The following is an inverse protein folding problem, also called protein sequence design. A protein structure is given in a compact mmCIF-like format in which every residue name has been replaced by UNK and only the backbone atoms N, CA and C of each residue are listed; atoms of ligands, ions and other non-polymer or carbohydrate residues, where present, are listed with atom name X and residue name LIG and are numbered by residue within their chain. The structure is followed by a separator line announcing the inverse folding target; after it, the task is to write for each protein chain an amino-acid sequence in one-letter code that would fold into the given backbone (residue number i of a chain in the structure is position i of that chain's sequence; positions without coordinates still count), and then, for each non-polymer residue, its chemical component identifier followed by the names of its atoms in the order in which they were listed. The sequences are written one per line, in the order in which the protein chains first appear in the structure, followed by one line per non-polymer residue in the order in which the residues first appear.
data_IF_076207098787
#
_entry.id   IF_076207098787
#
_cell.length_a   1.000
_cell.length_b   1.000
_cell.length_c   1.000
_cell.angle_alpha   90.00
_cell.angle_beta   90.00
_cell.angle_gamma   90.00
#
_symmetry.space_group_name_H-M   'P 1'
#
loop_
_entity.id
_entity.type
_entity.pdbx_description
1 polymer ?
#
# COMPACT_ATOMS: atom_id res chain seq x y z
N UNK A 1 -26.76 -32.22 53.87
CA UNK A 1 -27.07 -30.69 52.74
C UNK A 1 -25.70 -30.18 52.46
N UNK A 2 -25.34 -30.39 51.39
CA UNK A 2 -24.18 -30.31 50.97
C UNK A 2 -23.92 -29.10 49.46
N UNK A 3 -22.61 -28.46 49.86
CA UNK A 3 -22.10 -27.61 48.30
C UNK A 3 -23.39 -26.47 47.33
N UNK A 4 -22.48 -25.36 48.51
CA UNK A 4 -22.93 -24.12 46.85
C UNK A 4 -22.13 -24.44 45.61
N UNK A 5 -22.60 -24.65 44.69
CA UNK A 5 -21.57 -24.37 43.52
C UNK A 5 -21.31 -23.22 43.22
N UNK A 6 -20.43 -22.67 43.22
CA UNK A 6 -20.27 -21.77 42.13
C UNK A 6 -19.83 -21.56 40.54
N UNK A 7 -21.47 -21.13 39.99
CA UNK A 7 -21.33 -21.11 38.75
C UNK A 7 -20.21 -19.91 38.62
N UNK A 8 -19.09 -20.65 37.62
CA UNK A 8 -17.98 -20.08 36.95
C UNK A 8 -18.74 -19.43 36.25
N UNK A 9 -18.69 -17.80 36.02
CA UNK A 9 -19.26 -17.14 34.96
C UNK A 9 -17.53 -17.24 33.79
N UNK A 10 -18.49 -17.63 32.87
CA UNK A 10 -17.41 -17.49 31.56
C UNK A 10 -16.76 -15.73 31.49
N UNK A 11 -15.80 -15.77 32.42
CA UNK A 11 -15.35 -13.90 31.81
C UNK A 11 -14.80 -13.67 30.93
N UNK A 12 -15.72 -12.63 29.92
CA UNK A 12 -15.25 -12.77 28.39
C UNK A 12 -13.93 -11.52 28.76
N UNK A 13 -12.57 -11.94 27.55
CA UNK A 13 -11.74 -11.80 26.97
C UNK A 13 -11.87 -10.36 26.19
N UNK A 14 -11.67 -9.17 26.75
CA UNK A 14 -11.26 -7.78 26.39
C UNK A 14 -9.65 -7.76 25.95
N UNK A 15 -9.84 -7.20 24.65
CA UNK A 15 -8.96 -7.14 23.98
C UNK A 15 -8.44 -6.16 23.64
N UNK A 16 -7.08 -4.93 24.04
CA UNK A 16 -6.81 -3.80 23.34
C UNK A 16 -5.62 -3.51 22.80
N UNK A 17 -5.54 -3.35 21.20
CA UNK A 17 -4.33 -3.17 21.04
C UNK A 17 -3.68 -1.52 20.76
N UNK A 18 -2.43 -1.70 20.60
CA UNK A 18 -1.67 0.30 20.81
C UNK A 18 -0.76 0.01 19.86
N UNK A 19 -0.37 0.20 19.05
CA UNK A 19 0.92 0.63 17.85
C UNK A 19 1.81 1.73 18.01
N UNK A 20 2.85 1.25 17.89
CA UNK A 20 3.65 1.90 17.92
C UNK A 20 3.50 3.26 16.48
N UNK A 21 3.52 4.34 16.55
CA UNK A 21 2.96 5.33 15.33
C UNK A 21 4.46 5.53 14.17
N UNK A 22 5.37 4.52 14.30
CA UNK A 22 6.63 5.03 13.15
C UNK A 22 7.04 4.01 11.99
N UNK A 23 6.45 2.86 12.53
CA UNK A 23 7.41 1.83 11.60
C UNK A 23 6.07 0.82 11.17
N UNK A 24 6.69 0.21 9.61
CA UNK A 24 5.43 -0.47 8.90
C UNK A 24 5.52 -2.14 10.10
N UNK A 25 5.14 -2.15 11.04
CA UNK A 25 4.77 -2.90 12.29
C UNK A 25 3.16 -2.78 12.68
N UNK A 26 2.50 -4.00 12.86
CA UNK A 26 1.09 -4.35 13.57
C UNK A 26 0.99 -5.27 14.96
N UNK A 27 1.04 -4.26 15.69
CA UNK A 27 1.35 -5.05 17.07
C UNK A 27 -0.16 -5.70 17.67
N UNK A 28 -0.67 -6.68 17.95
CA UNK A 28 -1.11 -7.62 18.06
C UNK A 28 -1.84 -7.92 19.80
N UNK A 29 -2.55 -6.94 20.12
CA UNK A 29 -3.40 -7.78 22.04
C UNK A 29 -4.01 -9.05 21.88
N UNK A 30 -4.20 -9.49 23.39
CA UNK A 30 -4.99 -10.60 23.46
C UNK A 30 -4.79 -10.07 24.83
N UNK A 31 -6.02 -10.47 25.95
CA UNK A 31 -6.70 -10.27 27.20
C UNK A 31 -7.53 -10.44 27.93
N UNK A 32 -7.90 -11.29 29.14
CA UNK A 32 -8.67 -11.81 29.60
C UNK A 32 -8.99 -11.07 30.82
N UNK A 33 -10.10 -9.97 30.93
CA UNK A 33 -10.44 -9.59 32.57
C UNK A 33 -9.35 -8.37 33.03
N UNK A 34 -8.67 -9.05 33.90
CA UNK A 34 -7.26 -7.78 34.19
C UNK A 34 -5.72 -8.20 33.79
N UNK A 35 -5.83 -9.04 32.64
CA UNK A 35 -4.59 -9.60 32.19
C UNK A 35 -4.60 -9.79 30.82
N UNK A 36 -3.33 -9.16 30.34
CA UNK A 36 -2.88 -8.89 28.68
C UNK A 36 -2.01 -9.23 28.24
N UNK A 37 -1.61 -9.89 27.05
CA UNK A 37 -0.07 -9.50 26.54
C UNK A 37 -0.33 -9.50 25.25
N UNK A 38 0.86 -8.99 24.49
CA UNK A 38 1.12 -8.64 23.03
C UNK A 38 2.16 -9.06 22.03
N UNK A 39 2.36 -9.07 20.82
CA UNK A 39 3.12 -9.44 19.93
C UNK A 39 2.90 -8.78 18.82
N UNK A 40 4.35 -8.42 18.13
CA UNK A 40 4.86 -7.12 17.14
C UNK A 40 4.95 -7.91 15.89
N UNK A 41 4.70 -7.85 15.08
CA UNK A 41 5.61 -8.31 13.68
C UNK A 41 4.93 -6.82 12.27
N UNK A 42 6.16 -7.05 11.64
CA UNK A 42 6.48 -5.82 10.09
C UNK A 42 5.72 -6.98 9.66
N UNK A 43 4.70 -5.86 8.69
CA UNK A 43 4.16 -6.15 7.45
C UNK A 43 4.61 -6.06 6.43
N UNK A 44 4.52 -6.88 5.17
CA UNK A 44 4.74 -6.50 3.78
C UNK A 44 3.35 -6.95 2.96
N UNK A 45 3.37 -6.24 1.49
CA UNK A 45 2.43 -6.62 0.65
C UNK A 45 2.35 -5.58 -0.40
N UNK A 46 0.85 -5.18 -0.91
CA UNK A 46 0.68 -4.15 -2.22
C UNK A 46 -0.13 -3.30 -1.69
N UNK A 47 -0.14 -2.05 -1.95
CA UNK A 47 -1.73 -1.44 -1.83
C UNK A 47 -1.75 -0.77 -4.11
N UNK A 48 -2.71 -0.80 -4.23
CA UNK A 48 -3.10 -0.14 -5.68
C UNK A 48 -4.00 0.99 -5.44
N UNK A 49 -3.92 2.08 -6.11
CA UNK A 49 -5.05 3.02 -5.72
C UNK A 49 -4.89 3.84 -7.16
N UNK A 50 -6.14 4.40 -6.94
CA UNK A 50 -6.23 5.36 -7.87
C UNK A 50 -6.35 6.69 -7.56
N UNK A 51 -5.71 7.47 -7.89
CA UNK A 51 -5.58 8.77 -7.23
C UNK A 51 -6.31 10.28 -8.74
N UNK A 52 -7.54 10.90 -8.23
CA UNK A 52 -8.18 11.85 -9.14
C UNK A 52 -7.97 12.78 -9.02
N UNK A 53 -7.08 14.02 -9.09
CA UNK A 53 -7.16 15.49 -8.92
C UNK A 53 -8.08 15.91 -9.83
N UNK A 54 -8.46 15.72 -10.49
CA UNK A 54 -9.48 16.44 -11.77
C UNK A 54 -9.08 16.92 -12.68
N UNK A 55 -8.86 17.53 -13.76
CA UNK A 55 -8.98 17.99 -14.95
C UNK A 55 -7.66 19.79 -15.03
N UNK A 56 -7.68 19.96 -13.52
CA UNK A 56 -6.91 21.39 -13.42
C UNK A 56 -4.95 20.65 -13.84
N UNK A 57 -4.97 22.11 -13.73
CA UNK A 57 -3.44 22.14 -14.08
C UNK A 57 -2.03 22.09 -12.62
N UNK A 58 -3.30 22.20 -11.77
CA UNK A 58 -2.36 22.44 -10.31
C UNK A 58 -3.08 21.64 -9.71
N UNK A 59 -2.13 20.65 -8.67
CA UNK A 59 -2.58 20.00 -6.82
C UNK A 59 -4.03 20.95 -6.72
N UNK A 60 -5.36 20.39 -6.54
CA UNK A 60 -6.51 20.83 -6.34
C UNK A 60 -5.98 20.86 -4.27
N UNK A 61 -7.08 22.01 -3.68
CA UNK A 61 -7.36 21.63 -2.44
C UNK A 61 -7.67 20.20 -1.73
N UNK A 62 -9.27 19.54 -2.61
CA UNK A 62 -9.60 18.39 -2.59
C UNK A 62 -9.63 17.77 -3.80
N UNK A 63 -9.45 16.56 -3.44
CA UNK A 63 -9.47 15.28 -4.28
C UNK A 63 -9.75 14.00 -3.93
N UNK A 64 -9.73 13.01 -4.84
CA UNK A 64 -10.15 11.77 -4.56
C UNK A 64 -9.09 10.39 -4.64
N UNK A 65 -9.88 9.64 -3.56
CA UNK A 65 -8.77 8.72 -3.56
C UNK A 65 -9.61 7.35 -3.99
N UNK A 66 -9.54 6.31 -4.47
CA UNK A 66 -10.06 4.77 -4.51
C UNK A 66 -8.96 4.06 -4.35
N UNK A 67 -9.06 2.65 -3.26
CA UNK A 67 -8.13 2.07 -3.02
C UNK A 67 -9.27 0.53 -4.00
N UNK A 68 -8.42 0.51 -4.95
CA UNK A 68 -9.18 -0.64 -5.71
C UNK A 68 -8.96 -1.89 -5.00
N UNK A 69 -7.63 -2.38 -4.66
CA UNK A 69 -6.90 -3.67 -3.91
C UNK A 69 -5.58 -3.05 -3.13
N UNK A 70 -5.83 -3.87 -1.90
CA UNK A 70 -4.73 -4.21 -1.49
C UNK A 70 -4.54 -5.49 -0.57
N UNK A 71 -3.09 -5.63 -0.24
CA UNK A 71 -2.97 -7.16 0.21
C UNK A 71 -1.94 -7.04 1.23
N UNK A 72 -2.24 -7.26 3.17
CA UNK A 72 -0.87 -6.87 3.71
C UNK A 72 -0.61 -8.15 4.75
N UNK A 73 0.20 -8.38 4.81
CA UNK A 73 0.62 -9.72 5.49
C UNK A 73 1.50 -9.56 6.64
N UNK A 74 1.55 -9.69 8.12
CA UNK A 74 2.41 -10.01 8.94
C UNK A 74 3.76 -10.95 8.07
N UNK A 75 5.15 -10.37 8.55
CA UNK A 75 6.33 -11.14 8.25
C UNK A 75 6.22 -12.58 8.96
N UNK A 76 5.48 -12.66 9.97
CA UNK A 76 5.52 -13.49 11.02
C UNK A 76 4.36 -14.00 11.91
N UNK A 77 4.20 -15.35 12.38
CA UNK A 77 2.94 -15.56 12.96
C UNK A 77 2.94 -14.89 14.79
N UNK A 78 1.52 -14.42 14.72
CA UNK A 78 1.58 -14.44 16.18
C UNK A 78 1.18 -15.24 17.39
N UNK A 79 1.78 -14.80 18.54
CA UNK A 79 2.29 -15.78 19.72
C UNK A 79 2.00 -14.80 21.04
N UNK A 80 0.88 -15.28 21.25
CA UNK A 80 0.50 -13.86 22.67
C UNK A 80 -0.24 -14.57 23.59
N UNK A 81 1.03 -14.76 25.19
CA UNK A 81 1.28 -15.33 26.28
C UNK A 81 -0.02 -14.45 27.77
N UNK A 82 -1.44 -15.01 27.46
CA UNK A 82 -2.36 -13.95 29.09
C UNK A 82 -1.58 -14.35 30.47
N UNK A 83 -0.66 -14.32 31.11
CA UNK A 83 -0.37 -14.60 32.36
C UNK A 83 -0.30 -15.99 32.63
N UNK A 84 0.59 -16.24 31.94
CA UNK A 84 1.47 -17.82 31.54
C UNK A 84 0.07 -18.62 31.55
N UNK A 85 -1.06 -18.77 31.61
CA UNK A 85 -2.23 -19.61 31.57
C UNK A 85 -2.85 -20.02 30.37
N UNK A 86 -3.14 -19.16 29.52
CA UNK A 86 -3.38 -19.36 28.15
C UNK A 86 -2.71 -18.47 27.05
N UNK A 87 -3.16 -19.41 25.78
CA UNK A 87 -2.33 -18.57 24.44
C UNK A 87 -3.12 -18.64 23.21
N UNK A 88 -2.76 -17.60 22.95
CA UNK A 88 -3.41 -16.93 21.48
C UNK A 88 -2.59 -16.99 20.49
N UNK A 89 -2.79 -17.32 19.64
CA UNK A 89 -2.19 -17.72 18.26
C UNK A 89 -2.60 -17.16 16.73
N UNK A 90 -1.82 -16.16 15.92
CA UNK A 90 -2.67 -16.29 14.46
C UNK A 90 -1.47 -16.40 14.10
N UNK A 91 -2.27 -17.54 12.82
CA UNK A 91 -1.08 -18.16 11.86
C UNK A 91 -1.55 -17.13 10.50
N UNK A 92 -1.05 -17.07 9.54
CA UNK A 92 -1.10 -16.50 7.98
C UNK A 92 -2.05 -15.85 7.89
N UNK A 93 -2.34 -14.52 8.88
CA UNK A 93 -3.19 -13.81 8.70
C UNK A 93 -2.97 -12.66 7.60
N UNK A 94 -3.34 -12.50 6.37
CA UNK A 94 -3.52 -11.56 5.78
C UNK A 94 -5.09 -10.48 5.58
N UNK A 95 -4.78 -9.30 5.51
CA UNK A 95 -5.83 -8.15 5.06
C UNK A 95 -5.84 -7.76 3.62
N UNK A 96 -7.01 -7.68 3.47
CA UNK A 96 -7.50 -6.89 2.20
C UNK A 96 -7.99 -5.65 2.31
N UNK A 97 -7.41 -4.45 1.33
CA UNK A 97 -7.66 -3.32 1.89
C UNK A 97 -8.83 -2.29 0.49
N UNK A 98 -9.62 -1.82 0.87
CA UNK A 98 -10.89 -1.28 -0.50
C UNK A 98 -10.69 0.28 0.42
N UNK A 99 -11.58 0.91 -0.76
CA UNK A 99 -11.95 1.76 0.21
C UNK A 99 -13.93 1.73 -0.24
N UNK A 100 -14.54 1.99 1.19
CA UNK A 100 -15.86 1.39 1.15
C UNK A 100 -17.09 2.21 0.28
N UNK A 101 -16.90 3.22 0.20
CA UNK A 101 -17.22 3.96 -0.75
C UNK A 101 -16.77 5.03 -1.99
N UNK A 102 -15.81 3.92 -2.73
CA UNK A 102 -15.60 4.95 -3.99
C UNK A 102 -16.82 6.08 -4.65
N UNK A 103 -15.65 7.05 -4.88
CA UNK A 103 -14.07 7.41 -4.67
C UNK A 103 -14.62 7.59 -2.94
N UNK A 104 -13.99 7.67 -2.32
CA UNK A 104 -13.01 8.59 -0.77
C UNK A 104 -12.60 9.81 -0.93
N UNK A 105 -12.71 10.75 -0.38
CA UNK A 105 -12.11 12.43 0.04
C UNK A 105 -10.91 12.35 0.60
N UNK A 106 -9.75 13.52 -0.22
CA UNK A 106 -8.36 13.76 0.49
C UNK A 106 -8.27 14.68 0.01
N UNK A 107 -7.76 15.65 1.35
CA UNK A 107 -7.43 17.38 1.49
C UNK A 107 -6.45 17.50 1.73
N UNK A 108 -5.95 18.30 0.71
CA UNK A 108 -4.36 19.21 0.38
C UNK A 108 -4.31 19.65 1.93
N UNK A 109 -2.99 19.07 2.41
CA UNK A 109 -2.38 19.89 3.94
C UNK A 109 -1.41 21.08 3.59
N UNK A 110 -1.83 22.04 4.16
CA UNK A 110 -0.52 23.18 4.18
C UNK A 110 0.72 22.87 4.45
N UNK A 111 1.86 23.25 3.25
CA UNK A 111 3.07 22.58 3.57
C UNK A 111 3.71 22.77 2.80
N UNK A 112 5.51 22.75 2.63
CA UNK A 112 6.05 22.81 1.72
C UNK A 112 6.28 21.50 0.18
N UNK A 113 5.67 20.84 0.72
CA UNK A 113 5.35 19.20 0.18
C UNK A 113 4.05 19.42 -0.36
N UNK A 114 3.68 18.51 -1.77
CA UNK A 114 2.25 18.34 -1.64
C UNK A 114 1.73 17.17 -0.86
N UNK A 115 1.22 17.18 0.42
CA UNK A 115 0.62 16.42 0.85
C UNK A 115 -0.89 16.42 0.82
N UNK A 116 -1.58 14.94 0.92
CA UNK A 116 -3.23 14.98 1.17
C UNK A 116 -3.09 14.23 2.72
N UNK A 117 -4.55 14.90 2.89
CA UNK A 117 -5.05 13.56 3.73
C UNK A 117 -6.13 12.97 3.56
N UNK A 118 -6.50 11.98 3.93
CA UNK A 118 -7.47 11.30 4.33
C UNK A 118 -8.15 10.31 4.90
N UNK A 119 -9.49 10.76 5.19
CA UNK A 119 -9.92 9.51 6.98
C UNK A 119 -9.83 7.55 6.75
N UNK A 120 -9.04 7.47 7.42
CA UNK A 120 -8.70 5.78 7.66
C UNK A 120 -10.49 5.15 7.76
N UNK A 121 -11.39 5.91 7.56
CA UNK A 121 -12.59 5.17 7.97
C UNK A 121 -13.34 4.97 7.01
N UNK A 122 -12.82 5.59 5.73
CA UNK A 122 -13.44 5.58 4.29
C UNK A 122 -12.83 4.55 3.82
N UNK A 123 -11.95 3.71 4.73
CA UNK A 123 -11.80 2.33 3.76
C UNK A 123 -12.27 0.96 4.69
N UNK A 124 -12.25 0.60 4.00
CA UNK A 124 -12.78 -1.50 4.72
C UNK A 124 -11.44 -1.79 4.49
N UNK A 125 -11.29 -2.95 5.54
CA UNK A 125 -9.90 -4.02 5.85
C UNK A 125 -10.39 -4.95 6.25
N UNK A 126 -10.11 -6.38 5.24
CA UNK A 126 -10.82 -7.80 5.59
C UNK A 126 -9.70 -8.64 5.88
N UNK A 127 -9.83 -9.38 7.12
CA UNK A 127 -9.10 -10.56 7.43
C UNK A 127 -9.31 -11.57 6.95
N UNK A 128 -9.09 -12.07 6.14
CA UNK A 128 -9.62 -13.70 5.24
C UNK A 128 -8.91 -15.22 4.53
N UNK A 129 -8.03 -15.00 6.04
CA UNK A 129 -6.83 -15.98 5.21
C UNK A 129 -6.62 -17.12 6.41
N UNK A 130 -6.37 -16.09 7.67
CA UNK A 130 -5.46 -16.87 9.00
C UNK A 130 -6.01 -17.65 9.48
N UNK A 131 -5.71 -18.16 10.26
CA UNK A 131 -6.46 -18.70 11.92
C UNK A 131 -6.00 -18.41 12.97
N UNK A 132 -7.17 -18.25 13.94
CA UNK A 132 -7.06 -18.01 15.57
C UNK A 132 -6.77 -18.96 16.27
N UNK A 133 -5.60 -19.53 16.88
CA UNK A 133 -6.03 -20.43 17.83
C UNK A 133 -5.50 -20.29 19.51
N UNK A 134 -7.06 -20.70 20.19
CA UNK A 134 -6.88 -20.27 21.55
C UNK A 134 -6.81 -21.68 22.34
N UNK A 135 -5.40 -21.91 23.32
CA UNK A 135 -5.49 -22.80 23.67
C UNK A 135 -5.32 -22.48 25.56
N UNK A 136 -6.27 -23.07 26.23
CA UNK A 136 -5.56 -22.86 27.60
C UNK A 136 -6.51 -24.55 28.57
N UNK A 137 -7.74 -23.93 28.92
CA UNK A 137 -8.42 -25.56 29.81
C UNK A 137 -8.73 -26.28 28.44
N UNK A 138 -9.50 -25.54 27.47
CA UNK A 138 -9.46 -26.09 25.84
C UNK A 138 -8.83 -25.54 25.09
N UNK A 139 -8.65 -26.71 23.92
CA UNK A 139 -8.52 -25.92 22.29
C UNK A 139 -9.65 -25.58 21.47
N UNK A 140 -9.52 -24.00 21.31
CA UNK A 140 -10.27 -23.93 19.99
C UNK A 140 -9.53 -23.21 18.90
N UNK A 141 -10.37 -23.06 17.46
CA UNK A 141 -9.64 -22.63 16.62
C UNK A 141 -10.97 -22.30 15.60
N UNK A 142 -10.41 -20.78 14.96
CA UNK A 142 -11.24 -20.02 14.25
C UNK A 142 -10.70 -20.28 12.91
N UNK A 143 -11.10 -20.28 12.02
CA UNK A 143 -10.15 -19.78 10.44
C UNK A 143 -11.08 -18.67 9.45
N UNK A 144 -10.71 -17.26 9.70
CA UNK A 144 -10.80 -16.61 8.95
C UNK A 144 -11.05 -16.66 7.56
N UNK A 145 -10.62 -17.35 6.87
CA UNK A 145 -11.10 -17.90 5.45
C UNK A 145 -12.56 -18.38 5.54
N UNK A 146 -13.38 -18.94 6.46
CA UNK A 146 -14.05 -19.51 6.34
C UNK A 146 -14.95 -18.46 7.20
N UNK A 147 -14.78 -17.72 8.69
CA UNK A 147 -15.72 -16.55 9.04
C UNK A 147 -14.67 -15.08 8.66
N UNK A 148 -14.50 -14.37 7.87
CA UNK A 148 -13.99 -13.20 7.39
C UNK A 148 -14.31 -12.05 8.45
N UNK A 149 -13.35 -11.66 9.04
CA UNK A 149 -13.30 -10.26 9.91
C UNK A 149 -13.02 -9.28 9.03
N UNK A 150 -14.31 -8.21 9.44
CA UNK A 150 -14.40 -7.12 8.20
C UNK A 150 -15.07 -5.47 9.22
N UNK A 151 -13.43 -4.51 9.25
CA UNK A 151 -13.63 -3.31 9.83
C UNK A 151 -13.13 -2.25 8.99
N UNK A 152 -13.40 -0.91 9.54
CA UNK A 152 -12.74 0.08 8.98
C UNK A 152 -11.94 0.85 10.66
N UNK A 153 -11.21 2.10 10.52
CA UNK A 153 -10.75 2.78 11.53
C UNK A 153 -11.83 3.35 11.60
N UNK A 154 -11.81 3.79 13.25
CA UNK A 154 -12.61 4.57 13.88
C UNK A 154 -12.49 6.29 13.17
N UNK A 155 -13.22 7.15 12.93
CA UNK A 155 -13.34 8.29 12.19
C UNK A 155 -12.48 9.71 12.89
N UNK A 156 -11.55 10.09 12.28
CA UNK A 156 -10.13 10.68 13.03
C UNK A 156 -9.22 10.34 12.87
N UNK A 157 -9.42 8.96 12.14
CA UNK A 157 -8.08 8.29 11.91
C UNK A 157 -7.26 8.39 10.55
N UNK A 158 -6.34 9.23 10.95
CA UNK A 158 -6.19 9.98 9.43
C UNK A 158 -4.70 9.39 8.60
N UNK A 159 -4.82 9.03 7.31
CA UNK A 159 -4.31 8.89 6.80
C UNK A 159 -3.20 9.85 5.95
N UNK A 160 -2.14 9.54 5.23
CA UNK A 160 -1.46 10.64 4.41
C UNK A 160 -0.72 10.11 3.06
N UNK A 161 -0.94 10.95 2.10
CA UNK A 161 -0.25 10.67 1.06
C UNK A 161 0.71 11.90 0.30
N UNK A 162 1.89 11.50 0.70
CA UNK A 162 3.31 12.75 -0.12
C UNK A 162 3.63 12.61 -0.96
N UNK A 163 3.70 13.95 -2.08
CA UNK A 163 4.07 13.59 -3.52
C UNK A 163 5.51 14.50 -3.11
N UNK A 164 6.45 13.67 -3.50
CA UNK A 164 8.12 14.52 -3.05
C UNK A 164 8.43 14.72 -4.25
N UNK A 165 9.54 15.55 -5.32
CA UNK A 165 10.18 15.46 -6.82
C UNK A 165 11.61 15.08 -6.29
N UNK A 166 11.50 13.72 -6.84
CA UNK A 166 13.00 12.86 -6.44
C UNK A 166 14.30 13.53 -7.60
N UNK A 167 13.99 13.41 -8.63
CA UNK A 167 14.87 13.84 -10.01
C UNK A 167 14.26 14.25 -11.27
N UNK A 168 15.29 15.02 -11.80
CA UNK A 168 14.68 16.17 -12.66
C UNK A 168 15.89 15.58 -14.00
N UNK A 169 15.32 15.24 -15.18
CA UNK A 169 15.33 14.81 -16.38
C UNK A 169 14.87 15.43 -17.45
N UNK A 170 15.47 16.57 -17.97
CA UNK A 170 15.03 17.64 -19.30
C UNK A 170 13.50 18.02 -18.66
N UNK A 171 12.29 17.77 -19.36
CA UNK A 171 11.09 17.87 -19.19
C UNK A 171 10.61 17.10 -18.14
N UNK A 172 10.73 16.16 -18.01
CA UNK A 172 10.57 15.00 -16.84
C UNK A 172 10.88 15.40 -15.36
N UNK A 173 10.07 14.69 -14.60
CA UNK A 173 10.27 14.99 -12.75
C UNK A 173 9.18 13.44 -12.47
N UNK A 174 10.84 13.05 -11.82
CA UNK A 174 9.79 11.40 -11.31
C UNK A 174 9.60 12.22 -9.90
N UNK A 175 7.98 11.82 -9.59
CA UNK A 175 7.67 11.72 -8.54
C UNK A 175 7.53 10.82 -7.40
N UNK A 176 8.45 10.71 -6.63
CA UNK A 176 7.88 9.42 -5.42
C UNK A 176 6.63 10.22 -4.95
N UNK A 177 5.98 9.27 -4.28
CA UNK A 177 4.13 9.07 -3.61
C UNK A 177 4.70 8.08 -2.43
N UNK A 178 4.67 8.42 -1.01
CA UNK A 178 4.40 8.31 0.01
C UNK A 178 2.89 7.70 0.56
N UNK A 179 2.59 6.56 0.57
CA UNK A 179 1.07 6.64 1.15
C UNK A 179 1.32 6.18 2.57
N UNK A 180 0.77 6.82 3.78
CA UNK A 180 0.61 6.04 5.00
C UNK A 180 -0.92 5.87 5.57
N UNK A 181 -0.90 4.42 5.21
CA UNK A 181 -2.41 3.97 6.12
C UNK A 181 -2.18 3.26 7.28
N UNK A 182 -3.12 4.41 8.57
CA UNK A 182 -2.88 3.94 9.61
C UNK A 182 -4.28 2.48 9.86
N UNK A 183 -3.77 1.39 10.43
CA UNK A 183 -5.10 0.35 10.19
C UNK A 183 -5.74 0.13 11.74
N UNK A 184 -6.67 -0.11 11.77
CA UNK A 184 -7.08 -0.42 13.25
C UNK A 184 -7.95 -1.43 12.90
N UNK A 185 -8.04 -2.07 13.01
CA UNK A 185 -9.19 -3.09 13.66
C UNK A 185 -9.46 -3.47 14.85
N UNK A 186 -11.25 -3.45 15.28
CA UNK A 186 -11.83 -3.87 16.33
C UNK A 186 -12.63 -5.16 15.86
N UNK A 187 -11.99 -6.17 16.85
CA UNK A 187 -13.31 -7.30 16.50
C UNK A 187 -13.68 -7.96 17.72
N UNK A 188 -14.67 -9.07 17.78
CA UNK A 188 -14.82 -9.62 19.32
C UNK A 188 -15.54 -11.19 18.73
N UNK A 189 -14.38 -11.88 19.02
CA UNK A 189 -14.40 -13.58 18.40
C UNK A 189 -14.92 -14.24 19.73
N UNK A 190 -16.57 -15.02 19.47
CA UNK A 190 -16.35 -15.91 20.59
C UNK A 190 -16.07 -17.00 20.23
N UNK A 191 -15.27 -17.78 21.61
CA UNK A 191 -14.63 -18.90 21.66
C UNK A 191 -14.93 -19.51 22.31
N UNK A 192 -16.17 -20.44 22.31
CA UNK A 192 -16.84 -21.57 23.34
C UNK A 192 -17.35 -20.39 24.52
N UNK A 193 -18.49 -19.65 24.02
CA UNK A 193 -18.99 -18.71 25.46
C UNK A 193 -17.90 -17.75 25.95
N UNK A 194 -16.58 -17.46 25.48
CA UNK A 194 -16.10 -16.54 25.99
C UNK A 194 -15.36 -15.21 24.91
N UNK A 195 -15.97 -14.20 24.73
CA UNK A 195 -15.58 -13.56 23.78
C UNK A 195 -14.29 -12.69 24.17
N UNK A 196 -13.71 -12.95 22.68
CA UNK A 196 -12.41 -12.55 23.14
C UNK A 196 -12.34 -11.47 21.89
N UNK A 197 -12.09 -10.16 22.25
CA UNK A 197 -11.84 -9.27 21.43
C UNK A 197 -10.71 -9.29 20.83
N UNK A 198 -10.13 -8.67 19.15
CA UNK A 198 -8.84 -8.55 18.69
C UNK A 198 -8.96 -7.27 17.87
N UNK A 199 -8.39 -6.19 18.46
CA UNK A 199 -7.92 -4.95 17.82
C UNK A 199 -6.32 -4.30 16.87
N UNK A 200 -6.66 -5.43 15.86
CA UNK A 200 -5.98 -5.23 14.39
C UNK A 200 -5.12 -3.81 14.37
N UNK A 201 -3.94 -3.30 15.01
CA UNK A 201 -3.74 -1.70 15.09
C UNK A 201 -2.32 -1.64 14.54
N UNK A 202 -1.95 -1.24 13.60
CA UNK A 202 -0.76 -0.58 12.61
C UNK A 202 -0.62 0.57 11.97
N UNK A 203 0.57 0.68 11.26
CA UNK A 203 0.90 2.03 10.07
C UNK A 203 0.97 0.69 8.76
N UNK A 204 0.71 0.66 7.64
CA UNK A 204 1.32 0.15 6.20
C UNK A 204 1.72 1.85 5.45
N UNK A 205 2.79 1.30 5.60
CA UNK A 205 3.70 2.38 4.81
C UNK A 205 3.88 1.70 3.21
N UNK A 206 3.10 2.29 1.97
CA UNK A 206 3.52 2.13 0.61
C UNK A 206 4.20 3.29 -0.16
N UNK A 207 5.73 2.54 -0.43
CA UNK A 207 5.93 3.60 -1.86
C UNK A 207 5.67 3.55 -3.16
N UNK A 208 5.82 4.44 -4.29
CA UNK A 208 5.58 4.43 -5.16
C UNK A 208 6.54 5.29 -5.88
N UNK A 209 6.63 5.34 -7.20
CA UNK A 209 7.58 6.58 -8.23
C UNK A 209 6.52 6.25 -9.92
N UNK A 210 6.36 7.41 -10.34
CA UNK A 210 5.85 8.03 -11.09
C UNK A 210 6.76 8.82 -11.87
N UNK A 211 6.60 8.89 -13.36
CA UNK A 211 7.17 10.28 -14.10
C UNK A 211 6.10 10.84 -14.78
N UNK A 212 6.20 12.41 -14.13
CA UNK A 212 5.32 12.80 -15.24
C UNK A 212 6.14 14.33 -15.77
N UNK A 213 5.56 14.61 -17.21
CA UNK A 213 6.43 16.03 -17.91
C UNK A 213 5.76 17.38 -17.45
N UNK A 214 6.96 18.47 -17.24
CA UNK A 214 6.62 19.75 -16.73
C UNK A 214 6.08 20.28 -18.03
N UNK A 215 5.65 21.29 -18.19
CA UNK A 215 4.53 21.73 -18.53
C UNK A 215 4.27 20.76 -20.11
N UNK A 216 3.66 20.18 -19.80
CA UNK A 216 3.16 18.88 -21.65
C UNK A 216 4.33 19.05 -22.43
N UNK A 217 4.87 18.22 -22.75
CA UNK A 217 6.14 18.52 -23.72
C UNK A 217 5.54 18.78 -25.05
N UNK A 218 5.50 20.21 -25.74
CA UNK A 218 4.34 20.61 -26.61
C UNK A 218 4.52 19.66 -27.81
N UNK A 219 5.63 18.76 -27.77
CA UNK A 219 5.54 18.32 -29.41
C UNK A 219 5.25 16.66 -29.04
N UNK A 220 4.28 16.42 -28.03
CA UNK A 220 3.90 15.10 -27.57
C UNK A 220 2.83 15.54 -27.85
N UNK A 221 2.18 14.81 -29.06
CA UNK A 221 1.16 15.17 -29.50
C UNK A 221 0.12 13.92 -29.35
N UNK A 222 1.14 12.58 -28.99
CA UNK A 222 -0.04 11.39 -28.75
C UNK A 222 -0.20 11.37 -26.86
N UNK A 223 0.26 12.42 -26.40
CA UNK A 223 0.14 12.43 -24.41
C UNK A 223 1.09 11.15 -23.96
N UNK A 224 1.61 10.34 -24.82
CA UNK A 224 2.47 9.25 -24.02
C UNK A 224 3.29 9.48 -23.70
N UNK A 225 4.22 10.43 -23.25
CA UNK A 225 5.60 10.76 -22.86
C UNK A 225 6.66 11.40 -23.36
N UNK A 226 6.47 10.74 -24.63
CA UNK A 226 7.86 10.63 -25.50
C UNK A 226 7.47 11.40 -26.74
N UNK A 227 8.38 12.16 -27.35
CA UNK A 227 8.55 12.51 -28.41
C UNK A 227 9.35 11.55 -29.86
N UNK A 228 8.18 11.08 -30.56
CA UNK A 228 8.79 10.21 -31.68
C UNK A 228 8.13 10.23 -33.02
N UNK A 229 7.91 8.93 -33.75
CA UNK A 229 7.65 8.96 -35.13
C UNK A 229 6.18 8.99 -35.06
N UNK A 230 5.27 8.37 -33.60
CA UNK A 230 4.09 8.35 -33.84
C UNK A 230 3.37 10.06 -33.60
N UNK A 231 4.42 11.12 -32.80
CA UNK A 231 3.89 12.29 -32.83
C UNK A 231 4.14 13.13 -34.08
N UNK A 232 5.11 12.72 -34.91
CA UNK A 232 5.31 13.15 -36.14
C UNK A 232 4.32 12.82 -37.22
N UNK A 233 3.37 11.77 -37.17
CA UNK A 233 2.60 10.88 -37.80
C UNK A 233 1.24 11.96 -37.29
N UNK A 234 0.93 12.16 -36.45
CA UNK A 234 -0.23 13.37 -36.44
C UNK A 234 0.06 14.35 -36.66
N UNK A 235 1.63 15.12 -36.91
CA UNK A 235 1.84 16.43 -37.05
C UNK A 235 1.56 16.30 -39.09
N UNK A 236 2.12 15.15 -39.25
CA UNK A 236 2.27 14.90 -41.07
C UNK A 236 0.33 15.05 -41.16
N UNK A 237 -0.42 14.40 -40.54
CA UNK A 237 -1.76 13.69 -41.04
C UNK A 237 -2.66 15.26 -40.86
N UNK A 238 -2.15 16.50 -40.15
CA UNK A 238 -2.86 17.83 -39.28
C UNK A 238 -2.02 19.12 -40.64
N UNK A 239 -1.32 18.90 -41.14
CA UNK A 239 -0.03 19.70 -41.37
C UNK A 239 -0.86 20.89 -42.52
N UNK A 240 -0.89 22.08 -42.32
CA UNK A 240 -1.92 22.85 -43.38
C UNK A 240 -2.91 23.53 -42.43
N UNK A 241 -3.66 22.85 -41.62
CA UNK A 241 -4.52 22.85 -40.84
C UNK A 241 -4.93 24.35 -40.04
N UNK A 242 -5.38 25.29 -40.33
CA UNK A 242 -5.39 26.65 -39.86
C UNK A 242 -6.44 27.19 -39.26
N UNK A 243 -6.10 27.67 -37.81
CA UNK A 243 -6.71 27.91 -36.99
C UNK A 243 -7.39 26.95 -36.29
N UNK A 244 -7.36 27.20 -34.92
CA UNK A 244 -8.15 26.22 -33.84
C UNK A 244 -7.71 24.65 -33.82
N UNK A 245 -6.04 24.87 -34.02
CA UNK A 245 -5.29 24.11 -34.30
C UNK A 245 -5.00 23.70 -32.75
N UNK A 246 -4.60 22.28 -32.04
CA UNK A 246 -4.50 21.74 -30.76
C UNK A 246 -3.41 21.35 -30.63
N UNK A 247 -2.31 21.55 -29.26
CA UNK A 247 -1.42 20.36 -29.45
C UNK A 247 -1.27 19.14 -29.89
N UNK A 248 -2.76 18.37 -29.81
CA UNK A 248 -3.20 17.16 -30.07
C UNK A 248 -3.61 17.15 -31.38
N UNK A 249 -3.62 17.80 -31.76
CA UNK A 249 -3.57 17.99 -33.68
C UNK A 249 -2.26 18.45 -34.53
N UNK A 250 -0.94 18.97 -33.82
CA UNK A 250 0.45 18.86 -33.76
C UNK A 250 0.64 20.75 -33.94
N UNK A 251 -0.02 21.64 -32.96
CA UNK A 251 0.19 22.76 -33.10
C UNK A 251 1.21 22.85 -31.65
N UNK A 252 2.44 22.80 -31.64
CA UNK A 252 3.48 22.65 -30.60
C UNK A 252 3.71 24.32 -29.96
N UNK A 253 3.70 25.20 -31.22
CA UNK A 253 4.17 26.27 -30.26
C UNK A 253 2.87 27.70 -30.03
N UNK A 254 1.41 26.75 -30.03
CA UNK A 254 0.19 27.37 -29.29
C UNK A 254 -0.10 28.33 -30.58
N UNK A 255 0.05 28.43 -31.82
CA UNK A 255 -0.48 29.71 -32.82
C UNK A 255 -1.79 29.14 -33.06
N UNK A 256 -2.15 28.26 -33.09
CA UNK A 256 -3.16 27.94 -33.45
C UNK A 256 -3.36 27.04 -35.15
N UNK A 257 -2.09 27.21 -35.23
CA UNK A 257 -1.96 26.12 -36.74
C UNK A 257 -1.23 25.28 -36.46
N UNK A 258 -1.50 23.84 -37.82
CA UNK A 258 -0.41 23.19 -37.48
C UNK A 258 0.64 23.51 -39.25
N UNK A 259 1.96 23.46 -38.89
CA UNK A 259 2.64 24.45 -39.88
C UNK A 259 4.58 24.04 -39.22
N UNK A 260 4.97 24.66 -40.16
CA UNK A 260 6.45 24.36 -40.45
C UNK A 260 7.57 24.80 -39.43
N UNK A 261 6.78 25.60 -38.70
CA UNK A 261 7.27 26.56 -37.08
C UNK A 261 7.03 24.66 -35.83
N UNK A 262 5.88 24.27 -35.82
CA UNK A 262 5.78 23.30 -34.83
C UNK A 262 6.49 21.92 -35.34
N UNK A 263 6.77 21.81 -36.87
CA UNK A 263 7.87 20.68 -37.11
C UNK A 263 9.44 20.85 -36.71
N UNK A 264 9.68 22.19 -36.95
CA UNK A 264 11.06 22.45 -36.16
C UNK A 264 11.35 22.33 -34.63
N UNK A 265 10.00 22.41 -33.63
CA UNK A 265 10.05 22.08 -32.47
C UNK A 265 9.75 20.81 -32.53
N UNK A 266 9.18 19.79 -33.14
CA UNK A 266 9.29 18.44 -32.81
C UNK A 266 10.45 17.56 -33.06
N UNK A 267 11.25 18.03 -34.05
CA UNK A 267 13.00 17.99 -34.61
C UNK A 267 13.66 18.22 -33.41
N UNK A 268 13.59 19.29 -32.84
CA UNK A 268 14.31 19.52 -31.47
C UNK A 268 14.47 18.36 -30.69
N UNK A 269 13.29 17.87 -30.46
CA UNK A 269 13.17 17.51 -28.90
C UNK A 269 12.61 15.79 -29.23
N UNK A 270 12.36 15.69 -30.59
CA UNK A 270 12.78 14.01 -30.86
C UNK A 270 13.82 12.98 -30.21
N UNK A 271 13.27 12.22 -29.66
CA UNK A 271 13.44 11.30 -28.73
C UNK A 271 14.01 11.84 -27.00
N UNK A 272 12.71 13.07 -26.75
CA UNK A 272 13.15 12.81 -25.26
C UNK A 272 11.54 11.84 -25.17
N UNK A 273 12.40 11.44 -23.92
CA UNK A 273 11.54 10.10 -23.33
C UNK A 273 11.58 9.66 -21.86
N UNK A 274 10.39 9.79 -21.30
CA UNK A 274 11.02 9.41 -19.69
C UNK A 274 12.58 8.83 -19.37
N UNK A 275 13.20 8.97 -18.46
CA UNK A 275 13.99 8.19 -17.81
C UNK A 275 13.76 7.14 -17.63
N UNK A 276 14.53 5.60 -17.92
CA UNK A 276 14.33 4.39 -17.47
C UNK A 276 14.24 4.31 -16.36
N UNK A 277 13.11 3.60 -15.29
CA UNK A 277 13.29 3.40 -14.49
C UNK A 277 14.01 3.00 -13.50
N UNK A 278 14.98 3.24 -12.47
CA UNK A 278 16.09 2.90 -11.91
C UNK A 278 15.64 1.04 -11.31
N UNK A 279 16.64 0.19 -12.07
CA UNK A 279 16.35 -0.84 -11.83
C UNK A 279 16.45 -0.82 -10.05
N UNK A 280 15.57 -1.41 -9.59
CA UNK A 280 15.34 -2.06 -7.76
C UNK A 280 16.54 -2.76 -7.84
N UNK A 281 17.28 -1.99 -6.84
CA UNK A 281 18.60 -2.85 -6.40
C UNK A 281 17.99 -3.87 -5.79
N UNK A 282 17.95 -5.29 -6.30
CA UNK A 282 16.85 -6.31 -5.53
C UNK A 282 18.28 -6.63 -4.74
N UNK A 283 17.68 -6.36 -3.11
CA UNK A 283 18.57 -7.34 -2.26
C UNK A 283 19.00 -8.52 -2.98
N UNK A 284 20.36 -8.58 -2.85
CA UNK A 284 20.91 -10.36 -2.86
C UNK A 284 20.88 -10.46 -1.56
N UNK A 285 19.58 -11.41 -1.08
CA UNK A 285 20.03 -12.62 -0.23
C UNK A 285 20.05 -13.97 -1.08
N UNK A 286 20.35 -15.30 -0.46
CA UNK A 286 20.36 -16.73 -1.14
C UNK A 286 21.89 -16.85 -2.54
N UNK A 287 22.20 -16.05 -2.85
CA UNK A 287 22.64 -17.13 -3.93
C UNK A 287 24.14 -17.22 -3.43
N UNK A 288 24.74 -16.01 -2.32
CA UNK A 288 26.20 -16.48 -1.89
C UNK A 288 26.26 -17.67 -0.81
N UNK A 289 24.59 -18.01 -0.16
CA UNK A 289 24.14 -18.85 0.61
C UNK A 289 24.26 -20.70 -0.35
N UNK A 290 23.90 -20.37 -1.24
CA UNK A 290 23.81 -21.63 -2.33
C UNK A 290 25.04 -21.58 -2.30
N UNK A 291 25.71 -20.75 -3.25
CA UNK A 291 27.41 -21.09 -3.22
C UNK A 291 28.10 -21.62 -2.10
N UNK A 292 27.82 -21.40 -1.16
CA UNK A 292 28.53 -21.62 0.22
C UNK A 292 27.88 -23.09 0.33
N UNK A 293 26.75 -23.06 0.41
CA UNK A 293 26.23 -24.83 0.78
C UNK A 293 26.59 -25.74 0.10
N UNK A 294 26.79 -24.97 -1.39
CA UNK A 294 27.33 -26.53 -2.57
C UNK A 294 28.45 -26.48 -2.80
N UNK A 295 29.47 -25.23 -1.87
CA UNK A 295 30.78 -25.76 -1.37
C UNK A 295 30.86 -26.92 -0.25
N UNK A 296 29.84 -26.42 0.71
CA UNK A 296 30.04 -27.05 1.81
C UNK A 296 29.63 -28.92 1.40
N UNK A 297 28.70 -29.50 0.56
CA UNK A 297 28.54 -30.35 0.08
C UNK A 297 29.51 -30.97 -0.64
N UNK A 298 30.20 -30.49 -1.44
CA UNK A 298 31.04 -30.42 -2.11
C UNK A 298 32.33 -31.29 -1.43
N UNK A 299 32.85 -30.46 -0.18
CA UNK A 299 33.81 -30.70 0.58
C UNK A 299 33.37 -31.96 1.30
N UNK A 300 32.52 -32.33 1.73
CA UNK A 300 32.13 -33.22 2.46
C UNK A 300 32.41 -34.63 1.59
N UNK A 301 31.72 -34.72 0.57
CA UNK A 301 31.04 -35.35 -0.47
C UNK A 301 33.12 -36.20 -0.66
N UNK A 302 33.78 -34.96 -1.14
CA UNK A 302 35.08 -34.92 -1.30
C UNK A 302 36.11 -36.08 -0.60
N UNK A 303 35.79 -35.88 0.90
CA UNK A 303 36.43 -36.46 2.22
C UNK A 303 36.03 -38.06 2.58
N UNK A 304 34.96 -38.12 1.36
CA UNK A 304 34.09 -39.88 1.46
C UNK A 304 34.68 -40.58 0.66
N UNK A 305 35.85 -40.10 -0.57
CA UNK A 305 36.04 -40.71 -1.16
C UNK A 305 37.52 -41.10 -1.43
N UNK A 306 38.03 -40.98 -0.55
CA UNK A 306 39.57 -41.29 -0.14
C UNK A 306 39.92 -42.31 0.78
#
# INVERSE_FOLDING_TARGET
MLVGGSAAVAAGVDVEFVIDPMQSELEVTAGVSFFSGSDTQALAGTVNALLDFGGGADFPSVAELTVTSGNVMPTGNYLITIAGLQTVRINDAAADITTLNPPGTMTQMAGTNVTYQFDAADLSVSLNQGTVIATGLAESTVDLAAEPVTNSAPAGTFGSIEFTAVTTSGPYRTIAAVMTLPIELQDTIDVNGVMVNVTAAGVVVADASFVIALPAIATDFDMNLSVDADDLAIWQSNFGLPASATTATGDADGDGAVSGGDYLLWQHDNGLAPPAPAAAAVPEPTAALLAAAALAVAIVRGRRSA
#
